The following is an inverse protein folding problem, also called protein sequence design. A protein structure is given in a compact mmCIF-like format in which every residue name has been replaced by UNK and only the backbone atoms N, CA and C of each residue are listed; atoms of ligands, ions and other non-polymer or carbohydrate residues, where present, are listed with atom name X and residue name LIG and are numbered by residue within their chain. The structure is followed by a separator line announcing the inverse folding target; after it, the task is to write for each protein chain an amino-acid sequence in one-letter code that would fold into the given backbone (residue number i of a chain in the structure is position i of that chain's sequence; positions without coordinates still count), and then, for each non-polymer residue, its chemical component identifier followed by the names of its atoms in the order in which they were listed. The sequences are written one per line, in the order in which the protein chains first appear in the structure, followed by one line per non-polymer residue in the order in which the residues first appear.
data_IF_107540972235
#
_entry.id   IF_107540972235
#
_cell.length_a   1.000
_cell.length_b   1.000
_cell.length_c   1.000
_cell.angle_alpha   90.00
_cell.angle_beta   90.00
_cell.angle_gamma   90.00
#
_symmetry.space_group_name_H-M   'P 1'
#
loop_
_entity.id
_entity.type
_entity.pdbx_description
1 polymer ?
#
# COMPACT_ATOMS: atom_id res chain seq x y z
N UNK A 1 -6.07 11.90 3.26
CA UNK A 1 -6.50 11.29 4.56
C UNK A 1 -7.61 10.32 4.44
N UNK A 2 -8.37 9.34 4.35
CA UNK A 2 -9.33 8.33 4.74
C UNK A 2 -10.34 8.07 5.44
N UNK A 3 -11.17 7.75 5.49
CA UNK A 3 -11.88 7.29 7.23
C UNK A 3 -12.61 6.10 7.00
N UNK A 4 -12.42 4.98 7.06
CA UNK A 4 -13.64 4.03 7.50
C UNK A 4 -14.44 3.09 8.14
N UNK A 5 -15.29 3.56 9.02
CA UNK A 5 -16.14 3.41 10.16
C UNK A 5 -16.36 1.68 9.99
N UNK A 6 -16.81 1.53 8.82
CA UNK A 6 -16.92 -0.03 8.58
C UNK A 6 -15.88 -0.87 7.87
N UNK A 7 -15.19 -1.06 7.78
CA UNK A 7 -13.64 -1.03 6.91
C UNK A 7 -14.22 -2.66 6.11
N UNK A 8 -14.80 -3.39 6.80
CA UNK A 8 -15.63 -5.00 6.41
C UNK A 8 -14.24 -5.68 6.12
N UNK A 9 -14.21 -5.94 4.48
CA UNK A 9 -13.15 -6.55 3.74
C UNK A 9 -11.72 -5.95 3.67
N UNK A 10 -12.12 -4.84 3.90
CA UNK A 10 -10.64 -3.61 3.60
C UNK A 10 -10.61 -3.26 2.04
N UNK A 11 -11.93 -3.52 1.51
CA UNK A 11 -11.94 -2.43 -0.15
C UNK A 11 -11.11 -1.40 0.14
N UNK A 12 -12.00 -0.12 1.19
CA UNK A 12 -11.50 1.08 0.69
C UNK A 12 -9.89 1.70 1.24
N UNK A 13 -9.24 0.52 2.15
CA UNK A 13 -7.80 0.50 2.62
C UNK A 13 -7.11 0.62 1.78
N UNK A 14 -7.46 -0.62 0.93
CA UNK A 14 -6.97 -1.17 -0.50
C UNK A 14 -6.84 -0.01 -1.62
N UNK A 15 -7.45 0.54 -1.85
CA UNK A 15 -7.94 1.71 -2.61
C UNK A 15 -6.98 2.74 -1.73
N UNK A 16 -7.35 3.54 -0.96
CA UNK A 16 -6.66 4.57 -0.47
C UNK A 16 -4.83 4.44 -0.50
N UNK A 17 -4.45 2.56 0.16
CA UNK A 17 -2.80 3.06 0.04
C UNK A 17 -2.59 2.66 -1.36
N UNK A 18 -3.26 2.25 -2.56
CA UNK A 18 -2.99 2.17 -4.05
C UNK A 18 -2.74 3.83 -4.33
N UNK A 19 -3.34 4.45 -3.99
CA UNK A 19 -3.11 6.34 -4.02
C UNK A 19 -2.65 6.97 -3.39
N UNK A 20 -1.60 6.26 -2.70
CA UNK A 20 -0.75 7.15 -1.96
C UNK A 20 -1.52 7.61 -0.87
N UNK A 21 -2.44 6.80 -0.23
CA UNK A 21 -3.71 7.70 0.61
C UNK A 21 -3.08 7.03 2.17
N UNK A 22 -2.74 7.77 3.28
CA UNK A 22 -3.27 7.69 4.73
C UNK A 22 -4.74 7.26 4.52
N UNK A 23 -4.82 6.03 5.76
CA UNK A 23 -6.23 5.51 5.83
C UNK A 23 -6.53 5.49 7.34
N UNK A 24 -7.32 5.64 8.21
CA UNK A 24 -7.77 5.30 9.48
C UNK A 24 -9.13 4.15 9.29
N UNK A 25 -9.08 2.99 9.09
CA UNK A 25 -10.29 2.04 9.49
C UNK A 25 -10.94 1.53 10.41
N UNK A 26 -12.23 1.37 11.01
CA UNK A 26 -12.59 -0.06 12.15
C UNK A 26 -13.60 -0.21 11.58
N UNK A 27 -13.27 -1.81 12.58
CA UNK A 27 -13.91 -3.21 12.17
C UNK A 27 -14.46 -3.69 13.81
N UNK A 28 -15.46 -3.96 13.78
CA UNK A 28 -15.67 -4.27 15.01
C UNK A 28 -15.52 -6.63 14.89
N UNK A 29 -15.92 -7.07 13.62
CA UNK A 29 -15.58 -8.40 14.00
C UNK A 29 -13.73 -8.65 13.18
N UNK A 30 -14.14 -9.34 14.19
CA UNK A 30 -12.27 -9.71 14.25
C UNK A 30 -12.04 -10.08 13.02
N UNK A 31 -12.45 -11.49 12.69
CA UNK A 31 -12.51 -12.03 11.21
C UNK A 31 -12.29 -11.51 10.19
N UNK A 32 -13.07 -10.23 9.65
CA UNK A 32 -13.22 -9.20 9.05
C UNK A 32 -11.89 -8.24 9.23
N UNK A 33 -11.45 -7.98 10.61
CA UNK A 33 -10.70 -7.05 10.50
C UNK A 33 -9.20 -7.99 10.29
N UNK A 34 -9.02 -8.85 10.41
CA UNK A 34 -7.56 -9.72 10.19
C UNK A 34 -7.53 -10.01 8.24
N UNK A 35 -9.09 -10.29 8.07
CA UNK A 35 -8.99 -10.24 6.12
C UNK A 35 -8.60 -8.65 6.01
N UNK A 36 -9.30 -7.35 6.46
CA UNK A 36 -8.52 -6.24 6.08
C UNK A 36 -7.55 -5.99 6.01
N UNK A 37 -6.71 -6.24 7.57
CA UNK A 37 -5.45 -6.07 7.38
C UNK A 37 -4.68 -6.36 6.55
N UNK A 38 -4.89 -8.34 6.05
CA UNK A 38 -4.11 -8.90 5.33
C UNK A 38 -3.92 -7.80 3.98
N UNK A 39 -5.23 -7.70 3.57
CA UNK A 39 -5.33 -7.25 2.55
C UNK A 39 -4.81 -5.76 1.75
N UNK A 40 -4.71 -4.96 2.80
CA UNK A 40 -4.15 -3.79 3.24
C UNK A 40 -2.57 -3.51 3.35
N UNK A 41 -2.09 -4.10 4.09
CA UNK A 41 -0.23 -4.78 4.15
C UNK A 41 0.13 -5.13 2.71
N UNK A 42 -0.86 -6.34 2.11
CA UNK A 42 -0.10 -6.64 0.64
C UNK A 42 -0.26 -5.57 0.25
N UNK A 43 -1.20 -4.61 -0.23
CA UNK A 43 -1.47 -3.66 -1.17
C UNK A 43 -0.72 -2.35 -0.99
N UNK A 44 0.16 -2.15 -0.36
CA UNK A 44 1.31 -1.47 0.29
C UNK A 44 2.37 -1.71 0.27
N UNK A 45 2.78 -3.27 1.00
CA UNK A 45 4.29 -3.45 0.32
C UNK A 45 3.91 -3.89 -1.44
N UNK A 46 3.03 -3.85 -2.44
CA UNK A 46 3.64 -3.95 -3.63
C UNK A 46 3.55 -2.27 -4.25
N UNK A 47 2.98 -1.64 -3.66
CA UNK A 47 3.97 -0.37 -4.25
C UNK A 47 5.28 0.03 -3.79
N UNK A 48 5.66 -0.28 -2.19
CA UNK A 48 7.27 -0.11 -2.06
C UNK A 48 8.28 -0.72 -2.82
N UNK A 49 7.48 -2.54 -3.44
CA UNK A 49 8.31 -3.18 -4.29
C UNK A 49 8.53 -2.03 -5.62
N UNK A 50 7.59 -1.85 -6.04
CA UNK A 50 7.95 -0.95 -7.42
C UNK A 50 8.72 -0.02 -7.32
N UNK A 51 8.41 1.48 -6.11
CA UNK A 51 8.91 2.28 -5.70
C UNK A 51 10.56 2.33 -5.60
N UNK A 52 11.17 0.84 -5.07
CA UNK A 52 12.86 0.54 -4.64
C UNK A 52 13.32 -0.17 -6.46
N UNK A 53 12.39 -1.36 -6.73
CA UNK A 53 12.87 -1.64 -8.37
C UNK A 53 12.97 -0.27 -9.27
N UNK A 54 12.05 0.90 -9.47
CA UNK A 54 12.42 1.75 -10.11
C UNK A 54 13.53 2.40 -9.45
N UNK A 55 13.50 2.73 -9.00
CA UNK A 55 14.94 3.51 -7.88
C UNK A 55 16.47 2.63 -7.88
N UNK A 56 16.24 1.73 -7.87
CA UNK A 56 17.46 1.17 -8.30
C UNK A 56 17.94 1.09 -9.84
N UNK A 57 17.00 0.79 -10.61
CA UNK A 57 17.41 0.67 -12.23
C UNK A 57 17.66 2.14 -12.88
N UNK A 58 16.53 3.41 -11.87
CA UNK A 58 17.47 4.41 -12.44
C UNK A 58 18.78 4.73 -12.22
N UNK A 59 19.24 4.68 -11.09
CA UNK A 59 21.01 4.70 -10.80
C UNK A 59 21.46 4.13 -10.81
N UNK A 60 21.34 2.88 -11.59
CA UNK A 60 22.26 2.11 -12.32
C UNK A 60 22.50 2.43 -13.46
N UNK A 61 21.31 3.03 -14.26
CA UNK A 61 21.39 3.82 -15.70
C UNK A 61 21.74 5.25 -15.21
N UNK A 62 22.30 6.18 -14.05
CA UNK A 62 22.66 7.18 -13.91
C UNK A 62 23.97 6.38 -14.28
N UNK A 63 24.82 5.60 -13.02
CA UNK A 63 26.09 5.17 -12.72
C UNK A 63 27.02 4.77 -14.29
N UNK A 64 26.07 4.06 -15.41
CA UNK A 64 26.39 4.02 -16.52
C UNK A 64 26.70 5.07 -17.49
N UNK A 65 26.12 6.36 -17.10
CA UNK A 65 26.00 7.00 -18.05
C UNK A 65 27.24 8.20 -17.71
N UNK A 66 27.79 7.75 -16.29
CA UNK A 66 28.95 8.49 -15.93
C UNK A 66 29.79 8.35 -16.81
N UNK A 67 30.76 9.18 -17.57
CA UNK A 67 31.72 8.90 -17.96
C UNK A 67 33.56 8.15 -17.67
#
# INVERSE_FOLDING_TARGET
MVLDPFLGSGTTGVCAVKWGRHILGFEIDPDYFEIAKRRIEKAEKNINMFVEEYGEKIIQLAAALEP
#
